data_IF_629663346502
#
_entry.id   IF_629663346502
#
_cell.length_a   1.000
_cell.length_b   1.000
_cell.length_c   1.000
_cell.angle_alpha   90.00
_cell.angle_beta   90.00
_cell.angle_gamma   90.00
#
_symmetry.space_group_name_H-M   'P 1'
#
loop_
_entity.id
_entity.type
_entity.pdbx_description
1 polymer ?
#
# COMPACT_ATOMS: atom_id res chain seq x y z
N UNK A 1 -52.19 5.20 -44.99
CA UNK A 1 -51.79 4.76 -43.57
C UNK A 1 -50.57 3.79 -43.87
N UNK A 2 -49.01 4.44 -43.12
CA UNK A 2 -48.41 4.65 -42.19
C UNK A 2 -48.31 2.41 -42.25
N UNK A 3 -47.24 1.94 -41.75
CA UNK A 3 -45.62 2.13 -41.53
C UNK A 3 -44.56 1.23 -41.76
N UNK A 4 -43.54 2.06 -42.26
CA UNK A 4 -42.45 1.14 -42.63
C UNK A 4 -42.20 0.71 -41.53
N UNK A 5 -41.50 -0.60 -41.64
CA UNK A 5 -40.78 -1.21 -40.22
C UNK A 5 -39.26 -1.64 -40.85
N UNK A 6 -38.39 -0.68 -40.85
CA UNK A 6 -36.98 -1.02 -41.33
C UNK A 6 -36.10 -1.97 -40.20
N UNK A 7 -35.81 -2.92 -40.43
CA UNK A 7 -34.83 -3.62 -39.66
C UNK A 7 -33.58 -2.98 -39.56
N UNK A 8 -33.12 -2.55 -38.32
CA UNK A 8 -31.74 -2.44 -37.99
C UNK A 8 -30.83 -3.30 -37.00
N UNK A 9 -30.23 -4.11 -37.88
CA UNK A 9 -29.54 -4.89 -37.01
C UNK A 9 -28.09 -4.13 -36.53
N UNK A 10 -28.46 -3.25 -35.12
CA UNK A 10 -27.30 -3.24 -34.70
C UNK A 10 -26.75 -3.81 -33.97
N UNK A 11 -24.96 -4.02 -34.69
CA UNK A 11 -24.13 -4.97 -34.34
C UNK A 11 -23.33 -4.30 -33.31
N UNK A 12 -23.69 -4.70 -31.90
CA UNK A 12 -22.77 -4.41 -30.66
C UNK A 12 -21.73 -4.59 -30.63
N UNK A 13 -20.61 -3.86 -31.30
CA UNK A 13 -19.40 -4.26 -30.82
C UNK A 13 -19.25 -4.48 -29.33
N UNK A 14 -19.14 -5.25 -28.90
CA UNK A 14 -18.68 -5.63 -27.65
C UNK A 14 -17.17 -4.98 -27.53
N UNK A 15 -16.91 -3.63 -27.29
CA UNK A 15 -15.44 -3.00 -26.41
C UNK A 15 -15.44 -3.76 -25.37
N UNK A 16 -14.70 -5.48 -25.23
CA UNK A 16 -14.23 -6.06 -24.19
C UNK A 16 -13.18 -4.44 -23.84
N UNK A 17 -13.47 -3.88 -22.81
CA UNK A 17 -12.06 -2.96 -22.19
C UNK A 17 -11.27 -4.22 -22.43
N UNK A 18 -10.16 -4.24 -23.04
CA UNK A 18 -8.60 -5.10 -22.70
C UNK A 18 -8.38 -4.47 -21.00
N UNK A 19 -9.30 -5.04 -20.26
CA UNK A 19 -8.63 -5.01 -18.66
C UNK A 19 -6.85 -5.24 -19.22
N UNK A 20 -6.23 -4.26 -19.07
CA UNK A 20 -4.71 -4.41 -19.10
C UNK A 20 -4.22 -5.32 -18.09
N UNK A 21 -3.83 -6.19 -18.50
CA UNK A 21 -3.38 -7.41 -17.45
C UNK A 21 -2.12 -6.59 -17.02
N UNK A 22 -2.01 -5.78 -15.80
CA UNK A 22 -0.81 -5.66 -15.19
C UNK A 22 -0.02 -6.64 -15.10
N UNK A 23 1.09 -7.05 -15.75
CA UNK A 23 1.80 -8.00 -15.21
C UNK A 23 2.37 -7.56 -14.02
N UNK A 24 2.17 -7.61 -12.72
CA UNK A 24 2.25 -7.22 -11.75
C UNK A 24 3.50 -8.54 -11.40
N UNK A 25 4.46 -7.43 -11.46
CA UNK A 25 5.92 -8.31 -10.65
C UNK A 25 6.27 -9.07 -9.80
N UNK A 26 6.08 -7.88 -8.58
CA UNK A 26 6.08 -8.06 -7.15
C UNK A 26 4.38 -7.95 -6.37
N UNK A 27 4.64 -8.39 -5.53
CA UNK A 27 3.82 -8.51 -4.46
C UNK A 27 4.14 -8.63 -2.65
N UNK A 28 3.94 -7.66 -1.93
CA UNK A 28 3.65 -7.30 -0.35
C UNK A 28 2.60 -8.71 0.15
N UNK A 29 3.41 -9.28 1.20
CA UNK A 29 2.60 -9.95 1.30
C UNK A 29 2.46 -10.16 3.49
N UNK A 30 2.11 -10.42 4.34
CA UNK A 30 2.21 -10.83 5.50
C UNK A 30 2.77 -11.63 5.97
N UNK A 31 2.98 -12.01 7.64
CA UNK A 31 3.62 -12.64 8.03
C UNK A 31 3.03 -14.36 7.64
N UNK A 32 1.58 -14.53 7.14
CA UNK A 32 0.70 -15.53 6.93
C UNK A 32 0.94 -16.26 5.34
N UNK A 33 1.63 -15.39 4.46
CA UNK A 33 2.00 -15.14 3.29
C UNK A 33 0.87 -14.64 2.70
N UNK A 34 0.02 -14.32 2.94
CA UNK A 34 -1.03 -13.65 2.17
C UNK A 34 -1.00 -11.96 1.46
N UNK A 35 -1.64 -11.85 0.14
CA UNK A 35 -1.31 -10.50 -0.12
C UNK A 35 -2.05 -9.32 0.57
N UNK A 36 -1.14 -8.60 0.67
CA UNK A 36 -1.58 -7.29 0.87
C UNK A 36 -1.50 -6.60 -0.23
N UNK A 37 -3.19 -6.06 -0.26
CA UNK A 37 -3.39 -5.07 -2.20
C UNK A 37 -2.31 -3.93 -2.24
N UNK A 38 -2.48 -3.64 -3.49
CA UNK A 38 -1.67 -2.11 -3.80
C UNK A 38 -2.31 -1.28 -3.06
N UNK A 39 -1.39 -0.58 -2.51
CA UNK A 39 -2.44 1.12 -2.04
C UNK A 39 -3.20 0.66 -0.65
N UNK A 40 -2.42 -0.64 -0.02
CA UNK A 40 -3.08 -0.43 1.89
C UNK A 40 -2.02 0.11 2.21
N UNK A 41 -3.12 0.54 3.57
CA UNK A 41 -2.41 0.76 5.32
C UNK A 41 -2.16 -0.31 5.86
N UNK A 42 -0.97 -0.81 6.27
CA UNK A 42 -1.01 -1.51 7.33
C UNK A 42 -0.18 -0.95 8.63
N UNK A 43 -0.61 -1.30 9.92
CA UNK A 43 -0.11 -0.77 11.27
C UNK A 43 0.22 -1.76 11.88
N UNK A 44 1.73 -1.63 12.46
CA UNK A 44 2.24 -2.40 13.63
C UNK A 44 2.74 -1.47 15.09
N UNK A 45 1.86 -2.10 15.94
CA UNK A 45 2.18 -1.26 17.67
C UNK A 45 2.62 -2.29 18.36
N UNK A 46 3.05 -3.82 17.54
CA UNK A 46 3.85 -4.43 19.11
C UNK A 46 5.58 -4.31 19.27
N UNK A 47 5.78 -3.97 20.73
CA UNK A 47 6.99 -3.66 20.86
C UNK A 47 7.73 -4.56 21.15
N UNK A 48 8.96 -4.55 21.04
CA UNK A 48 9.45 -5.49 21.36
C UNK A 48 11.50 -5.55 21.78
N UNK A 49 11.88 -6.26 22.22
CA UNK A 49 13.35 -5.84 22.51
C UNK A 49 14.03 -6.16 21.10
N UNK A 50 15.41 -5.10 21.17
CA UNK A 50 15.74 -5.51 19.56
C UNK A 50 16.72 -6.59 19.68
N UNK A 51 17.41 -7.32 21.00
CA UNK A 51 17.95 -8.35 21.19
C UNK A 51 17.43 -8.61 22.70
N UNK A 52 16.57 -10.28 22.30
CA UNK A 52 15.87 -10.30 23.67
C UNK A 52 16.75 -10.77 24.61
N UNK A 53 16.67 -10.56 26.06
CA UNK A 53 17.25 -10.70 27.38
C UNK A 53 18.36 -9.11 27.63
N UNK A 54 18.39 -8.23 25.94
CA UNK A 54 19.48 -7.19 26.34
C UNK A 54 18.47 -5.89 26.27
N UNK A 55 17.82 -5.38 27.14
CA UNK A 55 17.02 -4.19 27.00
C UNK A 55 18.21 -3.03 27.05
N UNK A 56 19.45 -2.98 27.19
CA UNK A 56 20.26 -1.88 26.79
C UNK A 56 20.37 -1.66 25.16
N UNK A 57 20.05 -2.98 24.37
CA UNK A 57 19.92 -2.59 23.29
C UNK A 57 18.58 -2.14 21.84
N UNK A 58 18.04 -1.34 23.62
CA UNK A 58 16.55 -1.19 22.89
C UNK A 58 15.75 -1.47 22.64
N UNK A 59 14.23 -0.71 22.58
CA UNK A 59 13.01 -1.72 21.55
C UNK A 59 12.88 -1.14 20.54
N UNK A 60 12.14 -2.13 19.79
CA UNK A 60 11.64 -1.81 18.10
C UNK A 60 10.80 -2.24 18.20
N UNK A 61 9.33 -1.37 17.01
CA UNK A 61 8.62 -2.33 16.52
C UNK A 61 8.56 -2.81 15.09
N UNK A 62 8.83 -4.01 15.07
CA UNK A 62 9.36 -4.59 13.64
C UNK A 62 7.69 -4.28 12.66
N UNK A 63 8.07 -4.81 11.39
CA UNK A 63 6.97 -4.71 10.40
C UNK A 63 7.13 -6.26 9.72
N UNK A 64 6.08 -6.97 10.18
CA UNK A 64 6.06 -8.10 9.78
C UNK A 64 5.34 -8.44 8.26
N UNK A 65 6.26 -7.76 7.47
CA UNK A 65 6.08 -7.71 6.01
C UNK A 65 7.05 -8.31 4.96
N UNK A 66 6.47 -9.53 3.79
CA UNK A 66 7.53 -9.60 2.62
C UNK A 66 7.05 -9.35 1.88
N UNK A 67 8.06 -9.55 0.69
CA UNK A 67 7.96 -9.33 -0.65
C UNK A 67 7.95 -10.73 -1.61
N UNK A 68 7.24 -10.73 -2.64
CA UNK A 68 7.74 -11.83 -3.27
C UNK A 68 7.26 -11.77 -5.04
N UNK A 69 8.45 -12.05 -5.63
CA UNK A 69 8.22 -11.78 -7.25
C UNK A 69 7.92 -12.92 -8.16
N UNK A 70 6.89 -12.68 -8.41
CA UNK A 70 5.64 -13.36 -9.20
C UNK A 70 5.92 -13.16 -10.54
N UNK A 71 6.85 -12.83 -11.58
CA UNK A 71 7.19 -12.43 -12.82
C UNK A 71 8.15 -13.69 -13.36
N UNK A 72 8.07 -14.75 -12.78
CA UNK A 72 8.67 -15.94 -13.38
C UNK A 72 10.64 -16.14 -13.70
N UNK A 73 10.52 -14.95 -13.75
CA UNK A 73 12.28 -14.54 -13.76
C UNK A 73 12.24 -13.57 -12.64
N UNK A 74 13.74 -14.23 -12.55
CA UNK A 74 14.69 -13.36 -11.29
C UNK A 74 14.48 -11.70 -11.54
N UNK A 75 14.40 -11.04 -10.19
CA UNK A 75 14.45 -9.59 -10.42
C UNK A 75 15.39 -9.19 -9.93
N UNK A 76 16.00 -7.77 -10.56
CA UNK A 76 16.49 -6.79 -9.87
C UNK A 76 15.34 -5.81 -9.05
N UNK A 77 15.63 -5.94 -8.06
CA UNK A 77 14.38 -4.56 -7.23
C UNK A 77 15.29 -3.27 -6.51
N UNK A 78 14.89 -2.31 -5.94
CA UNK A 78 14.74 -1.45 -5.77
C UNK A 78 13.65 -0.70 -4.66
N UNK A 79 13.72 -0.37 -3.60
CA UNK A 79 12.71 0.04 -2.50
C UNK A 79 13.00 1.76 -2.46
N UNK A 80 11.81 2.59 -3.54
CA UNK A 80 12.01 3.42 -2.52
C UNK A 80 10.49 3.69 -2.00
N UNK A 81 11.12 4.90 -0.95
CA UNK A 81 10.63 4.61 0.48
C UNK A 81 10.45 6.99 0.58
N UNK A 82 9.26 7.35 1.03
CA UNK A 82 9.08 8.40 2.12
C UNK A 82 8.48 8.29 3.41
N UNK A 83 9.28 8.49 4.30
CA UNK A 83 8.92 8.63 5.40
C UNK A 83 8.02 10.12 5.89
N UNK A 84 6.83 9.61 5.83
CA UNK A 84 6.16 11.08 6.17
C UNK A 84 5.89 11.82 7.17
N UNK A 85 6.07 11.02 8.22
CA UNK A 85 5.99 11.18 9.73
C UNK A 85 6.93 10.60 10.72
N UNK A 86 7.84 11.19 11.59
CA UNK A 86 8.79 10.32 12.85
C UNK A 86 8.89 11.18 13.50
N UNK A 87 8.17 9.96 15.06
CA UNK A 87 8.26 11.09 16.48
C UNK A 87 9.16 10.03 17.05
N UNK A 88 10.15 10.06 18.04
CA UNK A 88 10.68 9.34 19.24
C UNK A 88 11.46 7.97 18.85
N UNK A 89 12.04 8.37 17.49
CA UNK A 89 12.82 7.08 17.34
C UNK A 89 13.22 6.91 15.46
N UNK A 90 13.84 5.80 15.54
CA UNK A 90 14.51 5.57 13.73
C UNK A 90 14.32 4.41 13.21
N UNK A 91 13.61 4.73 11.73
CA UNK A 91 13.18 3.49 10.95
C UNK A 91 14.44 2.90 10.75
N UNK A 92 14.94 1.67 10.72
CA UNK A 92 15.48 0.41 9.97
C UNK A 92 15.33 -0.22 8.92
N UNK A 93 16.16 -0.08 8.18
CA UNK A 93 15.21 -0.76 6.42
C UNK A 93 16.51 -1.53 5.97
N UNK A 94 16.38 -2.99 6.20
CA UNK A 94 17.01 -4.13 5.31
C UNK A 94 16.49 -4.79 4.31
N UNK A 95 16.58 -4.02 3.31
CA UNK A 95 16.11 -4.24 1.84
C UNK A 95 16.86 -3.23 0.58
N UNK A 96 16.76 -4.00 -0.68
CA UNK A 96 17.01 -5.76 -0.81
C UNK A 96 17.85 -5.84 -0.26
N UNK A 97 18.82 -5.37 -0.49
CA UNK A 97 20.15 -5.31 0.10
C UNK A 97 20.91 -4.31 1.13
N UNK A 98 21.56 -4.88 2.47
CA UNK A 98 21.95 -4.12 3.33
C UNK A 98 20.78 -3.46 4.43
N UNK A 99 21.56 -2.88 5.25
CA UNK A 99 20.69 -2.06 6.29
C UNK A 99 20.72 -0.60 6.38
N UNK A 100 19.91 0.23 5.99
CA UNK A 100 20.21 1.69 6.53
C UNK A 100 19.26 1.72 7.56
N UNK A 101 19.17 3.31 7.88
CA UNK A 101 18.85 4.15 8.72
C UNK A 101 17.86 5.36 8.51
N UNK A 102 16.84 5.29 8.58
CA UNK A 102 16.36 6.53 7.88
C UNK A 102 16.03 7.14 9.00
N UNK A 103 16.43 8.20 9.27
CA UNK A 103 16.82 8.99 10.30
C UNK A 103 16.23 10.40 10.01
N UNK A 104 15.26 10.80 9.41
CA UNK A 104 14.27 12.00 9.09
C UNK A 104 13.25 11.75 8.07
N UNK A 105 12.26 12.36 8.20
CA UNK A 105 11.24 12.72 7.02
C UNK A 105 12.02 13.10 5.85
N UNK A 106 11.28 12.49 4.98
CA UNK A 106 11.71 12.64 3.46
C UNK A 106 11.74 11.23 2.82
N UNK A 107 12.58 11.59 1.73
CA UNK A 107 12.14 10.68 0.61
C UNK A 107 13.49 9.52 0.63
N UNK A 108 13.55 8.10 0.12
CA UNK A 108 14.99 7.61 0.24
C UNK A 108 14.58 6.36 -0.75
N UNK A 109 16.11 5.94 -1.09
CA UNK A 109 15.77 4.80 -1.96
C UNK A 109 17.16 3.69 -1.36
N UNK A 110 16.50 2.62 -1.57
CA UNK A 110 18.02 1.79 -1.40
C UNK A 110 18.34 1.43 -2.19
N UNK A 111 19.78 0.60 -1.63
CA UNK A 111 20.35 -0.21 -3.30
C UNK A 111 19.71 -1.27 -3.65
N UNK A 112 20.04 -1.52 -4.80
CA UNK A 112 19.39 -2.52 -5.57
C UNK A 112 19.66 -3.99 -5.18
N UNK A 113 18.48 -5.26 -5.47
CA UNK A 113 19.13 -6.52 -4.89
C UNK A 113 18.53 -7.31 -5.47
N UNK A 114 18.75 -8.67 -5.50
CA UNK A 114 17.91 -9.63 -6.38
C UNK A 114 17.12 -10.38 -5.45
N UNK A 115 16.12 -10.32 -6.14
CA UNK A 115 14.73 -11.22 -5.87
C UNK A 115 14.17 -12.57 -7.17
N UNK A 116 14.48 -13.45 -6.41
CA UNK A 116 14.31 -14.96 -7.07
C UNK A 116 13.19 -14.93 -7.45
N UNK A 117 13.07 -15.09 -8.67
CA UNK A 117 11.35 -16.09 -8.80
C UNK A 117 11.18 -17.07 -8.56
N UNK A 118 10.62 -17.26 -7.40
CA UNK A 118 10.24 -18.35 -6.76
C UNK A 118 8.80 -17.82 -5.89
N UNK A 119 7.58 -18.58 -6.52
CA UNK A 119 6.34 -17.68 -5.47
C UNK A 119 6.32 -17.77 -4.40
N UNK A 120 6.48 -18.67 -3.79
CA UNK A 120 6.94 -19.37 -2.53
C UNK A 120 7.83 -18.90 -1.76
N UNK A 121 8.92 -18.40 -2.21
CA UNK A 121 9.85 -17.40 -1.19
C UNK A 121 10.10 -16.28 -1.12
N UNK A 122 9.24 -16.13 0.60
CA UNK A 122 9.15 -14.75 1.25
C UNK A 122 10.63 -14.47 1.18
N UNK A 123 10.33 -12.88 0.58
CA UNK A 123 11.80 -12.15 1.01
C UNK A 123 11.38 -11.59 2.23
N UNK A 124 11.83 -11.35 2.79
CA UNK A 124 11.41 -10.34 4.14
C UNK A 124 11.82 -8.98 3.69
N UNK A 125 10.52 -8.01 3.92
CA UNK A 125 10.59 -6.81 4.49
C UNK A 125 11.14 -6.23 5.36
N UNK A 126 12.59 -6.00 5.89
CA UNK A 126 13.16 -6.06 7.20
C UNK A 126 12.89 -4.72 7.40
N UNK A 127 11.57 -4.06 8.39
CA UNK A 127 11.59 -2.80 8.44
C UNK A 127 11.12 -3.04 10.02
N UNK A 128 12.30 -1.77 10.71
CA UNK A 128 11.98 -1.85 11.96
C UNK A 128 12.10 -0.28 12.56
N UNK A 129 11.14 0.00 13.56
CA UNK A 129 11.06 1.32 14.04
C UNK A 129 11.61 1.51 15.30
N UNK A 130 12.97 1.60 15.52
CA UNK A 130 13.63 1.74 16.82
C UNK A 130 13.25 2.70 17.28
N UNK A 131 12.93 2.50 18.79
CA UNK A 131 11.96 3.61 19.82
C UNK A 131 13.56 4.44 20.07
N UNK A 132 13.75 5.76 20.75
CA UNK A 132 14.50 6.58 21.22
C UNK A 132 14.27 5.65 22.60
N UNK A 133 15.47 5.63 23.37
CA UNK A 133 15.77 4.85 24.90
C UNK A 133 14.43 5.65 25.95
N UNK A 134 14.53 7.18 25.48
CA UNK A 134 13.28 8.13 26.42
C UNK A 134 12.01 8.28 25.75
N UNK A 135 11.57 7.53 24.57
CA UNK A 135 10.31 7.14 23.93
C UNK A 135 9.01 7.25 24.95
N UNK A 136 8.19 8.49 24.71
CA UNK A 136 6.87 8.32 25.47
C UNK A 136 5.82 7.69 24.77
N UNK A 137 4.50 7.10 25.41
CA UNK A 137 3.57 7.10 24.73
C UNK A 137 3.22 7.21 22.97
N UNK A 138 4.16 8.23 22.58
CA UNK A 138 3.60 8.93 21.48
C UNK A 138 4.73 8.47 20.07
N UNK A 139 5.36 7.86 20.41
CA UNK A 139 6.52 7.05 19.39
C UNK A 139 5.76 6.57 18.06
N UNK A 140 6.10 6.92 17.24
CA UNK A 140 4.95 6.39 15.72
C UNK A 140 6.15 6.70 14.53
N UNK A 141 5.93 6.34 13.49
CA UNK A 141 6.47 6.38 12.26
C UNK A 141 5.72 6.41 11.41
N UNK A 142 5.48 6.92 9.72
CA UNK A 142 4.59 6.59 8.94
C UNK A 142 5.30 6.67 7.88
N UNK A 143 5.69 5.51 6.84
CA UNK A 143 6.58 5.61 5.46
C UNK A 143 5.50 5.02 4.66
N UNK A 144 5.58 5.71 3.21
CA UNK A 144 4.97 4.73 2.61
C UNK A 144 5.99 4.58 1.09
N UNK A 145 5.69 3.16 1.07
CA UNK A 145 7.09 2.26 0.65
C UNK A 145 6.58 1.78 -1.37
N UNK A 146 6.81 2.07 -2.40
CA UNK A 146 7.34 1.15 -3.32
C UNK A 146 8.11 0.32 -3.86
N UNK A 147 8.08 -0.80 -4.43
CA UNK A 147 8.97 -1.72 -5.16
C UNK A 147 8.93 -1.27 -6.65
N UNK A 148 10.38 -1.21 -7.02
CA UNK A 148 10.66 -1.17 -8.60
C UNK A 148 11.05 -1.98 -9.36
N UNK A 149 11.43 -2.46 -10.26
CA UNK A 149 11.87 -3.41 -10.88
C UNK A 149 13.43 -2.04 -11.27
N UNK A 150 14.51 -3.05 -11.38
CA UNK A 150 15.58 -2.37 -11.44
C UNK A 150 16.24 -2.37 -13.63
N UNK A 151 16.64 -1.64 -13.97
CA UNK A 151 17.39 -1.44 -15.02
C UNK A 151 18.85 -1.20 -14.80
N UNK A 152 19.66 -0.78 -16.19
CA UNK A 152 20.65 -0.30 -15.92
C UNK A 152 20.54 0.65 -16.66
N UNK A 153 21.47 1.85 -16.20
CA UNK A 153 21.84 3.46 -16.52
C UNK A 153 23.28 3.41 -16.81
N UNK A 154 23.95 3.07 -18.01
CA UNK A 154 25.30 3.31 -18.12
C UNK A 154 25.67 1.66 -16.71
N UNK A 155 26.85 1.74 -15.95
CA UNK A 155 27.19 1.03 -14.90
C UNK A 155 26.04 0.99 -13.89
N UNK A 156 25.25 1.88 -13.49
CA UNK A 156 24.58 2.30 -12.54
C UNK A 156 22.87 1.29 -12.55
N UNK A 157 22.70 1.01 -11.60
CA UNK A 157 21.21 0.38 -11.58
C UNK A 157 19.95 1.60 -10.48
N UNK A 158 18.90 1.66 -11.89
CA UNK A 158 17.91 2.60 -11.31
C UNK A 158 16.85 1.91 -12.03
N UNK A 159 15.67 2.71 -10.45
CA UNK A 159 14.35 2.52 -10.90
C UNK A 159 13.76 2.42 -12.14
N UNK A 160 13.16 1.25 -12.84
CA UNK A 160 12.66 1.46 -14.07
C UNK A 160 11.02 0.97 -13.85
N UNK A 161 10.36 0.05 -13.83
CA UNK A 161 8.75 -0.25 -14.13
C UNK A 161 8.49 -0.47 -12.14
N UNK A 162 7.80 0.74 -12.23
CA UNK A 162 7.00 0.40 -10.48
C UNK A 162 5.72 -0.59 -10.49
N UNK A 163 6.51 -1.11 -9.12
CA UNK A 163 5.61 -2.35 -8.47
C UNK A 163 4.41 -1.62 -7.90
N UNK A 164 4.17 -2.66 -6.69
CA UNK A 164 2.81 -2.09 -6.01
C UNK A 164 3.40 -1.23 -4.64
N UNK A 165 2.61 -0.35 -4.07
CA UNK A 165 2.96 0.45 -3.06
C UNK A 165 2.32 0.75 -2.26
N UNK A 166 2.16 0.61 -0.72
CA UNK A 166 1.88 0.43 0.45
C UNK A 166 2.18 1.51 1.42
N UNK A 167 1.55 1.49 2.47
CA UNK A 167 1.43 2.80 3.54
C UNK A 167 1.77 1.65 5.07
N UNK A 168 3.00 2.05 5.68
CA UNK A 168 3.18 1.01 6.94
C UNK A 168 3.14 2.67 8.02
N UNK A 169 2.35 2.05 9.03
CA UNK A 169 2.36 2.84 10.06
C UNK A 169 2.90 1.68 11.24
N UNK A 170 4.07 2.71 11.90
CA UNK A 170 4.24 2.04 13.36
C UNK A 170 3.74 3.14 14.25
N UNK A 171 2.93 2.84 15.26
CA UNK A 171 1.74 3.60 15.97
C UNK A 171 2.15 2.95 17.31
N UNK A 172 2.61 3.29 18.55
CA UNK A 172 2.63 2.70 19.76
C UNK A 172 1.49 2.93 20.07
N UNK A 173 0.35 3.87 19.96
CA UNK A 173 -0.62 4.30 20.97
C UNK A 173 -1.77 3.58 20.15
N UNK A 174 -1.77 2.83 19.06
CA UNK A 174 -2.61 1.95 18.09
C UNK A 174 -3.27 0.95 19.17
N UNK A 175 -4.62 0.76 19.90
CA UNK A 175 -4.94 -0.21 20.60
C UNK A 175 -5.88 -1.24 19.78
N UNK A 176 -4.82 -2.06 19.12
CA UNK A 176 -5.28 -3.69 18.82
C UNK A 176 -4.12 -4.73 18.53
N UNK A 177 -5.00 -5.93 18.48
CA UNK A 177 -4.32 -7.00 18.35
C UNK A 177 -3.66 -7.19 17.11
N UNK A 178 -2.29 -6.57 17.10
CA UNK A 178 -1.34 -7.20 15.38
C UNK A 178 -2.22 -6.83 14.19
N UNK A 179 -3.46 -6.16 14.02
CA UNK A 179 -3.78 -6.19 12.67
C UNK A 179 -3.04 -5.68 11.81
N UNK A 180 -2.53 -6.68 10.76
CA UNK A 180 -2.30 -6.18 9.54
C UNK A 180 -3.98 -5.37 8.84
N UNK A 181 -4.75 -4.54 9.67
CA UNK A 181 -5.69 -3.90 8.57
C UNK A 181 -5.52 -3.39 7.21
N UNK A 182 -5.39 -4.26 6.68
CA UNK A 182 -5.44 -4.06 4.73
C UNK A 182 -6.73 -3.23 4.73
N UNK A 183 -6.79 -1.71 4.78
CA UNK A 183 -7.77 -1.06 4.15
C UNK A 183 -7.64 -1.11 2.78
N UNK A 184 -8.13 -1.66 2.03
CA UNK A 184 -7.65 -2.11 0.61
C UNK A 184 -7.95 -0.29 -0.01
N UNK A 185 -7.92 0.19 -1.38
CA UNK A 185 -8.18 1.28 -2.07
C UNK A 185 -9.48 0.99 -1.93
N UNK A 186 -9.55 2.59 -1.06
CA UNK A 186 -11.68 2.61 -1.05
C UNK A 186 -11.87 3.57 -2.31
N UNK A 187 -12.97 2.87 -2.87
CA UNK A 187 -13.94 3.71 -3.31
C UNK A 187 -15.05 4.11 -3.18
N UNK A 188 -15.12 5.26 -3.71
CA UNK A 188 -17.23 5.92 -3.11
C UNK A 188 -17.83 5.91 -4.32
N UNK A 189 -18.89 5.12 -3.92
CA UNK A 189 -20.18 5.32 -4.80
C UNK A 189 -21.23 6.64 -3.99
N UNK A 190 -21.12 7.71 -4.57
CA UNK A 190 -22.05 9.40 -3.66
C UNK A 190 -23.25 9.18 -4.71
N UNK A 191 -24.41 9.06 -3.47
CA UNK A 191 -25.57 9.26 -4.36
C UNK A 191 -26.18 11.07 -3.71
N UNK A 192 -26.81 11.66 -4.18
CA UNK A 192 -27.79 12.52 -3.55
C UNK A 192 -29.04 12.00 -2.60
N UNK A 193 -29.30 12.92 -1.67
CA UNK A 193 -29.97 12.34 -0.78
C UNK A 193 -31.54 11.89 -1.12
N UNK A 194 -32.10 12.32 -2.73
CA UNK A 194 -32.69 11.72 -3.20
C UNK A 194 -32.33 10.52 -4.02
N UNK A 195 -31.46 9.67 -3.93
CA UNK A 195 -30.94 8.57 -4.68
C UNK A 195 -30.61 8.77 -5.76
N UNK A 196 -30.23 9.84 -6.57
CA UNK A 196 -29.57 9.93 -7.77
C UNK A 196 -27.87 9.89 -7.86
N UNK A 197 -27.34 9.06 -8.29
CA UNK A 197 -26.46 8.87 -8.71
C UNK A 197 -25.05 10.10 -9.28
N UNK A 198 -24.24 10.58 -8.36
CA UNK A 198 -23.18 11.13 -8.44
C UNK A 198 -21.69 10.99 -9.04
N UNK A 199 -21.19 9.52 -8.54
CA UNK A 199 -20.22 9.44 -9.05
C UNK A 199 -20.11 7.76 -8.36
N UNK A 200 -19.21 7.32 -9.46
CA UNK A 200 -19.10 5.40 -9.17
C UNK A 200 -17.61 5.30 -8.94
N UNK A 201 -16.67 4.53 -8.31
CA UNK A 201 -15.70 3.92 -8.27
C UNK A 201 -14.90 5.23 -8.07
N UNK A 202 -15.41 6.48 -7.68
CA UNK A 202 -14.49 7.83 -7.11
C UNK A 202 -13.39 7.28 -6.14
N UNK A 203 -12.15 7.91 -6.64
CA UNK A 203 -10.57 7.43 -5.53
C UNK A 203 -10.80 8.41 -3.87
N UNK A 204 -11.33 9.78 -4.91
CA UNK A 204 -11.34 10.82 -3.84
C UNK A 204 -13.01 11.30 -3.46
N UNK A 205 -13.17 12.02 -2.56
CA UNK A 205 -14.66 12.76 -2.57
C UNK A 205 -14.03 14.40 -3.05
N UNK A 206 -12.84 15.03 -3.10
CA UNK A 206 -12.70 16.03 -3.48
C UNK A 206 -13.26 16.80 -4.87
N UNK A 207 -13.65 17.55 -5.22
CA UNK A 207 -14.51 17.98 -6.38
C UNK A 207 -15.70 17.82 -6.23
N UNK A 208 -16.42 17.27 -5.87
CA UNK A 208 -17.76 17.11 -4.94
C UNK A 208 -18.13 18.79 -5.14
N UNK A 209 -19.09 18.90 -5.42
CA UNK A 209 -19.81 20.51 -4.88
C UNK A 209 -20.65 20.54 -3.68
N UNK A 210 -20.39 21.65 -3.15
CA UNK A 210 -20.93 21.73 -1.60
C UNK A 210 -22.12 21.45 -1.52
N UNK A 211 -22.60 20.69 -0.22
CA UNK A 211 -23.85 20.15 -0.37
C UNK A 211 -23.88 18.35 0.52
N UNK A 212 -24.73 17.76 1.10
CA UNK A 212 -25.30 16.41 1.69
C UNK A 212 -25.20 15.31 0.67
N UNK A 213 -24.66 14.28 0.80
CA UNK A 213 -24.72 13.09 -0.15
C UNK A 213 -24.85 11.66 1.06
N UNK A 214 -24.96 10.73 0.47
CA UNK A 214 -25.11 9.53 0.88
C UNK A 214 -23.86 8.61 -0.04
N UNK A 215 -22.63 8.61 1.06
CA UNK A 215 -21.51 8.11 0.59
C UNK A 215 -21.78 6.37 0.74
N UNK A 216 -21.56 5.55 0.05
CA UNK A 216 -21.11 4.02 -0.10
C UNK A 216 -19.64 4.10 -0.68
N UNK A 217 -18.61 3.64 1.08
CA UNK A 217 -17.45 3.27 0.87
C UNK A 217 -17.64 1.78 0.37
N UNK A 218 -17.08 1.25 -0.27
CA UNK A 218 -16.29 0.08 -0.97
C UNK A 218 -14.75 -0.37 -0.73
N UNK A 219 -14.46 -1.23 -0.11
CA UNK A 219 -12.70 -1.81 0.00
C UNK A 219 -12.89 -3.17 -1.25
N UNK A 220 -11.25 -3.64 -0.97
CA UNK A 220 -11.33 -4.88 -1.90
C UNK A 220 -12.36 -6.33 -0.99
N UNK A 221 -13.28 -6.35 -0.12
CA UNK A 221 -13.98 -6.80 0.76
C UNK A 221 -15.23 -7.15 0.41
N UNK A 222 -15.53 -5.49 -0.07
CA UNK A 222 -17.61 -5.25 -0.26
C UNK A 222 -17.58 -3.53 0.20
N UNK A 223 -18.66 -3.36 -0.08
CA UNK A 223 -19.51 -2.21 0.61
C UNK A 223 -19.46 -2.49 2.39
N UNK A 224 -18.28 -1.21 2.34
CA UNK A 224 -17.92 -1.50 4.30
C UNK A 224 -18.55 -0.47 4.70
N UNK A 225 -19.22 0.49 4.61
CA UNK A 225 -20.55 1.85 5.30
C UNK A 225 -20.90 2.45 4.22
N UNK A 226 -22.15 2.74 4.39
CA UNK A 226 -23.20 3.91 3.60
C UNK A 226 -23.54 4.86 4.88
N UNK A 227 -23.18 6.12 4.41
CA UNK A 227 -23.37 7.24 5.13
C UNK A 227 -23.67 8.21 5.06
N UNK A 228 -24.66 9.61 5.26
CA UNK A 228 -24.46 10.68 4.67
C UNK A 228 -23.63 11.29 5.67
N UNK A 229 -22.79 12.18 4.40
CA UNK A 229 -21.93 13.23 4.52
C UNK A 229 -22.24 14.48 4.22
N UNK A 230 -21.53 15.50 3.99
CA UNK A 230 -21.64 16.87 4.35
C UNK A 230 -20.19 17.81 3.42
N UNK A 231 -20.15 17.91 2.28
CA UNK A 231 -18.98 18.74 1.96
C UNK A 231 -19.92 20.18 2.06
N UNK A 232 -18.45 20.56 2.54
CA UNK A 232 -18.36 22.12 3.15
C UNK A 232 -17.61 23.09 2.55
#
# INVERSE_FOLDING_TARGET
MKRLFTFILATVLGTTALMAQNKQTFEFVDAKGKVIPNGSTVTFNKVEESIPGVPEAGLIMPADISVRNISGNAQKVILVGTVKNMKEGVLQVCFPAGCKRWKKVGPYTSEEGDLPAKKTDLTPLEMEFCLAEQATNQANCTVQVQLYTAKKAGDKWVTDKPGPEITIVFDKTATGINTVSTEGPVTYTVYTLQGKLVGKGLSSLQGLAKGAYIIQKKDNKGVLSAEKHIIQ
#
